data_IF_522627496188
#
_entry.id   IF_522627496188
#
_cell.length_a   1.000
_cell.length_b   1.000
_cell.length_c   1.000
_cell.angle_alpha   90.00
_cell.angle_beta   90.00
_cell.angle_gamma   90.00
#
_symmetry.space_group_name_H-M   'P 1'
#
loop_
_entity.id
_entity.type
_entity.pdbx_description
1 polymer ?
#
# COMPACT_ATOMS: atom_id res chain seq x y z
N UNK A 1 -16.57 27.50 6.72
CA UNK A 1 -16.58 25.98 6.37
C UNK A 1 -15.02 25.81 5.55
N UNK A 2 -14.13 24.98 5.85
CA UNK A 2 -12.79 25.12 4.67
C UNK A 2 -13.29 24.21 3.98
N UNK A 3 -13.09 24.57 2.53
CA UNK A 3 -12.72 23.58 1.24
C UNK A 3 -11.70 22.86 0.97
N UNK A 4 -12.25 21.48 1.03
CA UNK A 4 -11.18 20.75 0.64
C UNK A 4 -9.99 21.01 -0.67
N UNK A 5 -9.07 20.53 -0.46
CA UNK A 5 -7.80 21.30 -1.96
C UNK A 5 -8.06 20.12 -2.81
N UNK A 6 -7.82 19.90 -4.05
CA UNK A 6 -7.71 18.85 -4.98
C UNK A 6 -7.22 17.72 -4.68
N UNK A 7 -6.11 17.50 -4.07
CA UNK A 7 -5.60 16.75 -3.43
C UNK A 7 -6.58 15.60 -2.28
N UNK A 8 -7.31 16.73 -1.54
CA UNK A 8 -7.85 15.81 -0.63
C UNK A 8 -9.11 14.95 -1.06
N UNK A 9 -9.82 16.03 -2.18
CA UNK A 9 -11.04 15.63 -2.55
C UNK A 9 -10.73 13.84 -3.54
N UNK A 10 -9.47 14.04 -3.86
CA UNK A 10 -8.75 12.67 -5.02
C UNK A 10 -8.75 11.61 -3.82
N UNK A 11 -8.45 11.93 -2.96
CA UNK A 11 -8.26 10.75 -1.68
C UNK A 11 -9.28 10.41 -1.24
N UNK A 12 -10.65 11.44 -0.73
CA UNK A 12 -11.52 10.92 -0.52
C UNK A 12 -12.72 9.98 -1.58
N UNK A 13 -12.59 10.38 -2.72
CA UNK A 13 -12.93 9.90 -3.72
C UNK A 13 -12.58 8.69 -4.21
N UNK A 14 -10.96 8.24 -4.11
CA UNK A 14 -10.35 6.76 -3.79
C UNK A 14 -10.93 6.08 -2.79
N UNK A 15 -11.24 6.93 -1.54
CA UNK A 15 -11.62 5.64 -0.04
C UNK A 15 -12.43 5.86 -0.08
N UNK A 16 -13.70 6.24 -0.49
CA UNK A 16 -14.59 6.23 -0.82
C UNK A 16 -15.01 4.45 -1.54
N UNK A 17 -14.34 4.82 -2.60
CA UNK A 17 -14.69 3.93 -3.90
C UNK A 17 -14.33 2.78 -3.57
N UNK A 18 -12.78 2.29 -2.95
CA UNK A 18 -12.59 1.52 -1.50
C UNK A 18 -13.30 0.80 -1.29
N UNK A 19 -14.20 1.19 -0.03
CA UNK A 19 -15.27 1.27 0.71
C UNK A 19 -16.21 0.32 0.41
N UNK A 20 -16.52 1.16 -1.16
CA UNK A 20 -17.76 0.36 -1.84
C UNK A 20 -16.92 -0.93 -2.45
N UNK A 21 -16.30 -1.13 -2.83
CA UNK A 21 -15.87 -2.32 -3.24
C UNK A 21 -14.98 -3.50 -2.41
N UNK A 22 -14.95 -2.97 -1.23
CA UNK A 22 -14.26 -4.11 -0.06
C UNK A 22 -14.94 -5.53 0.31
N UNK A 23 -16.15 -5.32 0.05
CA UNK A 23 -17.05 -6.18 0.84
C UNK A 23 -16.28 -7.01 1.89
N UNK A 24 -15.51 -5.84 3.20
CA UNK A 24 -15.04 -7.04 4.35
C UNK A 24 -13.94 -7.18 4.25
N UNK A 25 -13.42 -7.19 2.75
CA UNK A 25 -11.64 -7.39 2.65
C UNK A 25 -10.52 -6.29 3.25
N UNK A 26 -9.46 -6.59 3.66
CA UNK A 26 -8.88 -5.84 4.16
C UNK A 26 -7.84 -4.79 3.08
N UNK A 27 -7.63 -3.99 3.41
CA UNK A 27 -7.03 -2.85 2.39
C UNK A 27 -5.69 -2.21 2.63
N UNK A 28 -5.12 -2.77 1.16
CA UNK A 28 -3.46 -2.58 0.98
C UNK A 28 -3.53 -0.77 0.82
N UNK A 29 -3.26 0.21 1.68
CA UNK A 29 -3.11 1.08 1.76
C UNK A 29 -1.57 1.37 1.82
N UNK A 30 -1.58 2.71 0.46
CA UNK A 30 0.33 3.04 0.31
C UNK A 30 0.50 4.76 0.55
N UNK A 31 1.45 4.72 1.16
CA UNK A 31 2.14 6.11 1.79
C UNK A 31 3.81 6.47 1.02
N UNK A 32 3.73 7.31 0.53
CA UNK A 32 5.18 7.77 0.20
C UNK A 32 5.49 9.20 0.77
N UNK A 33 6.68 8.85 1.08
CA UNK A 33 7.69 10.50 1.36
C UNK A 33 8.58 10.81 -0.08
N UNK A 34 9.37 12.10 0.08
CA UNK A 34 10.05 11.94 -0.84
C UNK A 34 11.31 11.08 -0.66
N UNK A 35 11.89 10.47 0.26
CA UNK A 35 13.29 9.35 0.46
C UNK A 35 12.16 7.78 1.02
N UNK A 36 10.95 8.04 0.91
CA UNK A 36 10.66 6.13 1.92
C UNK A 36 9.30 6.17 1.13
N UNK A 37 9.14 4.56 0.73
CA UNK A 37 7.76 4.23 0.78
C UNK A 37 7.42 3.55 1.99
N UNK A 38 5.74 3.56 2.15
CA UNK A 38 5.61 2.13 3.18
C UNK A 38 4.10 1.50 3.13
N UNK A 39 3.59 0.70 3.27
CA UNK A 39 2.62 -0.03 2.54
C UNK A 39 1.97 -1.04 4.24
N UNK A 40 0.81 -0.81 4.18
CA UNK A 40 -0.29 -1.84 5.51
C UNK A 40 -1.74 -2.06 4.85
N UNK A 41 -1.45 -3.48 5.36
CA UNK A 41 -2.94 -4.09 5.32
C UNK A 41 -3.46 -3.77 6.22
N UNK A 42 -4.46 -3.38 6.30
CA UNK A 42 -5.54 -2.68 7.15
C UNK A 42 -6.97 -3.50 7.68
N UNK A 43 -7.52 -4.45 7.95
CA UNK A 43 -8.76 -4.22 8.29
C UNK A 43 -9.45 -3.73 9.17
N UNK A 44 -10.39 -2.57 8.51
CA UNK A 44 -11.20 -1.63 8.84
C UNK A 44 -12.31 -2.60 9.88
N UNK A 45 -12.69 -3.58 10.04
CA UNK A 45 -13.56 -4.42 10.77
C UNK A 45 -13.34 -4.82 11.98
N UNK A 46 -12.07 -4.96 12.00
CA UNK A 46 -11.15 -5.41 12.98
C UNK A 46 -10.48 -4.07 13.92
N UNK A 47 -10.46 -2.93 12.95
CA UNK A 47 -10.11 -1.55 13.01
C UNK A 47 -8.37 -1.87 13.48
N UNK A 48 -7.65 -2.72 12.41
CA UNK A 48 -6.11 -2.62 13.18
C UNK A 48 -5.62 -3.03 11.86
N UNK A 49 -4.19 -3.25 12.06
CA UNK A 49 -3.07 -3.51 10.80
C UNK A 49 -2.67 -4.74 11.07
N UNK A 50 -3.02 -5.28 9.68
CA UNK A 50 -2.70 -6.91 9.46
C UNK A 50 -1.53 -7.13 9.53
N UNK A 51 -0.77 -6.09 8.47
CA UNK A 51 0.86 -6.28 7.95
C UNK A 51 0.93 -5.55 7.56
N UNK A 52 2.46 -5.26 7.69
CA UNK A 52 3.30 -3.47 7.50
C UNK A 52 4.93 -3.90 6.97
N UNK A 53 4.99 -3.21 5.41
CA UNK A 53 6.49 -3.20 5.59
C UNK A 53 6.64 -1.92 4.85
N UNK A 54 7.87 -1.09 4.80
CA UNK A 54 8.65 -0.24 4.68
C UNK A 54 10.23 -0.26 3.90
N UNK A 55 10.25 0.93 3.02
CA UNK A 55 11.44 1.06 2.82
C UNK A 55 12.61 1.30 3.93
N UNK A 56 12.53 2.05 4.92
CA UNK A 56 13.26 1.67 6.43
C UNK A 56 13.45 0.45 6.93
N UNK A 57 13.04 -0.27 6.10
CA UNK A 57 13.13 -1.51 7.21
C UNK A 57 15.16 -2.22 6.38
N UNK A 58 15.51 -2.80 7.61
CA UNK A 58 16.70 -3.44 7.17
C UNK A 58 16.49 -4.25 5.77
N UNK A 59 15.86 -4.82 5.98
CA UNK A 59 15.99 -5.69 4.83
C UNK A 59 15.83 -5.24 3.64
N UNK A 60 14.94 -4.34 2.75
CA UNK A 60 14.71 -3.52 1.97
C UNK A 60 16.13 -2.33 2.12
N UNK A 61 16.34 -1.78 2.77
CA UNK A 61 17.76 -1.04 2.73
C UNK A 61 19.09 -1.92 2.51
N UNK A 62 19.08 -3.03 3.16
CA UNK A 62 20.81 -3.57 2.47
C UNK A 62 20.84 -4.41 1.62
N UNK A 63 19.98 -3.95 0.65
CA UNK A 63 19.81 -4.10 -0.98
C UNK A 63 20.62 -2.99 -1.77
N UNK A 64 21.23 -2.24 -0.65
CA UNK A 64 21.78 -0.62 -1.13
C UNK A 64 21.05 0.11 -2.20
N UNK A 65 20.06 0.12 -1.78
CA UNK A 65 18.88 1.02 -2.59
C UNK A 65 18.42 2.34 -1.54
N UNK A 66 18.32 2.85 -2.22
CA UNK A 66 17.54 4.10 -1.69
C UNK A 66 16.11 3.86 -1.35
N UNK A 67 15.46 4.27 -0.46
CA UNK A 67 13.77 4.26 -0.35
C UNK A 67 13.27 4.86 -1.18
N UNK A 68 13.82 5.81 -2.21
CA UNK A 68 13.02 6.50 -2.50
C UNK A 68 12.43 5.87 -4.56
N UNK A 69 13.37 5.28 -4.78
CA UNK A 69 12.94 4.69 -6.16
C UNK A 69 11.81 3.20 -6.13
N UNK A 70 11.63 2.82 -7.38
CA UNK A 70 10.80 1.94 -7.78
C UNK A 70 11.49 0.23 -7.85
N UNK A 71 12.82 0.47 -7.29
CA UNK A 71 13.18 -1.04 -6.80
C UNK A 71 12.63 -0.83 -5.14
N UNK A 72 12.94 -0.25 -4.91
CA UNK A 72 12.82 -0.17 -3.57
C UNK A 72 11.30 -0.54 -3.07
N UNK A 73 10.22 -0.04 -4.19
CA UNK A 73 8.72 0.21 -3.95
C UNK A 73 8.68 -1.23 -4.23
N UNK A 74 9.11 -2.28 -4.80
CA UNK A 74 9.09 -3.45 -5.36
C UNK A 74 9.59 -4.24 -4.14
N UNK A 75 10.31 -4.01 -3.24
CA UNK A 75 10.90 -4.54 -2.42
C UNK A 75 10.28 -4.94 -0.90
N UNK A 76 8.85 -3.43 -0.74
CA UNK A 76 8.49 -3.09 -0.56
C UNK A 76 7.21 -3.82 -0.12
N UNK A 77 6.31 -4.22 -1.91
CA UNK A 77 5.26 -4.60 -2.33
C UNK A 77 5.45 -5.82 -2.03
N UNK A 78 6.29 -6.63 -2.78
CA UNK A 78 7.06 -8.13 -2.14
C UNK A 78 6.71 -8.40 -0.62
N UNK A 79 7.24 -7.53 0.05
CA UNK A 79 7.72 -8.03 1.83
C UNK A 79 6.36 -7.96 2.01
N UNK A 80 5.52 -6.99 1.69
CA UNK A 80 4.16 -7.09 2.43
C UNK A 80 3.04 -7.95 2.08
N UNK A 81 3.03 -8.62 1.19
CA UNK A 81 2.65 -9.70 0.69
C UNK A 81 3.00 -10.78 1.28
N UNK A 82 3.91 -11.22 1.56
CA UNK A 82 4.78 -12.58 2.05
C UNK A 82 4.31 -12.59 3.28
N UNK A 83 4.28 -10.92 3.86
CA UNK A 83 3.69 -11.20 5.79
C UNK A 83 2.19 -11.41 5.76
N UNK A 84 1.54 -10.61 4.89
CA UNK A 84 -0.04 -10.70 4.52
C UNK A 84 -0.58 -12.17 4.58
N UNK A 85 0.17 -12.83 3.64
CA UNK A 85 -0.19 -14.15 3.27
C UNK A 85 0.12 -14.92 4.39
N UNK A 86 1.27 -14.52 4.90
CA UNK A 86 1.78 -15.87 6.37
C UNK A 86 0.75 -15.16 7.49
N UNK A 87 0.07 -14.33 7.18
CA UNK A 87 -1.21 -14.26 8.19
C UNK A 87 -2.67 -14.66 7.59
N UNK A 88 -2.68 -15.35 6.26
CA UNK A 88 -3.52 -15.69 6.24
C UNK A 88 -4.68 -15.21 4.82
N UNK A 89 -4.06 -13.58 4.95
CA UNK A 89 -4.76 -12.31 4.06
C UNK A 89 -4.07 -12.50 2.63
N UNK A 90 -5.07 -12.81 1.47
CA UNK A 90 -4.44 -12.98 0.21
C UNK A 90 -5.42 -11.99 -0.80
N UNK A 91 -6.84 -11.75 0.13
CA UNK A 91 -7.63 -10.59 -0.89
C UNK A 91 -7.21 -9.14 -0.31
N UNK A 92 -7.32 -8.84 -0.89
CA UNK A 92 -6.95 -6.76 -0.49
C UNK A 92 -7.49 -5.78 -1.54
N UNK A 93 -8.08 -4.61 -1.03
CA UNK A 93 -8.61 -3.69 -1.63
C UNK A 93 -7.22 -2.59 -1.81
N UNK A 94 -7.01 -2.23 -3.19
CA UNK A 94 -6.08 -1.16 -3.05
C UNK A 94 -6.52 -0.12 -3.30
N UNK A 95 -5.52 0.45 -1.72
CA UNK A 95 -6.02 2.23 -1.44
C UNK A 95 -4.66 2.92 -1.54
N UNK A 96 -4.48 3.69 -2.89
CA UNK A 96 -3.44 4.10 -3.30
C UNK A 96 -3.67 5.95 -2.49
N UNK A 97 -4.82 5.96 -1.71
CA UNK A 97 -5.10 7.51 -1.26
C UNK A 97 -4.92 8.03 -2.55
N UNK A 98 -4.42 9.67 -2.17
CA UNK A 98 -4.39 10.11 -2.83
C UNK A 98 -3.06 10.50 -3.93
N UNK A 99 -2.45 9.16 -4.43
CA UNK A 99 -1.26 9.13 -5.47
C UNK A 99 -2.15 8.57 -6.67
N UNK A 100 -1.37 8.62 -7.88
CA UNK A 100 -1.75 8.04 -8.67
C UNK A 100 -1.19 6.72 -8.81
N UNK A 101 -2.26 5.75 -9.87
CA UNK A 101 -1.31 4.52 -10.05
C UNK A 101 -0.07 4.31 -11.19
N UNK A 102 0.71 5.16 -10.35
CA UNK A 102 2.01 5.27 -11.45
C UNK A 102 3.54 5.21 -10.72
N UNK A 103 4.30 5.11 -11.61
CA UNK A 103 5.94 4.83 -10.77
C UNK A 103 5.71 4.33 -9.62
N UNK A 104 6.33 4.60 -8.76
CA UNK A 104 6.55 3.90 -7.38
C UNK A 104 5.41 3.04 -6.99
N UNK A 105 4.31 3.58 -7.15
CA UNK A 105 2.92 3.62 -6.08
C UNK A 105 2.78 1.87 -7.08
N UNK A 106 3.02 2.49 -8.46
CA UNK A 106 2.33 0.96 -9.45
C UNK A 106 3.16 -0.31 -9.24
N UNK A 107 4.50 0.24 -9.23
CA UNK A 107 5.73 -0.59 -8.79
C UNK A 107 5.30 -1.70 -7.62
N UNK A 108 5.27 -1.05 -6.45
CA UNK A 108 4.96 -1.45 -5.10
C UNK A 108 3.57 -2.46 -5.23
N UNK A 109 2.26 -1.86 -5.98
CA UNK A 109 1.01 -2.78 -5.95
C UNK A 109 1.68 -4.21 -6.91
N UNK A 110 2.04 -4.06 -8.33
CA UNK A 110 2.34 -5.06 -9.19
C UNK A 110 3.36 -6.20 -7.75
N UNK A 111 4.28 -5.79 -7.53
CA UNK A 111 5.05 -6.67 -7.03
C UNK A 111 4.26 -7.22 -5.56
N UNK A 112 3.14 -6.61 -4.83
CA UNK A 112 2.11 -7.69 -4.37
C UNK A 112 1.46 -8.64 -4.77
N UNK A 113 1.10 -7.66 -5.58
CA UNK A 113 0.34 -8.91 -6.64
C UNK A 113 0.91 -10.56 -6.94
N UNK A 114 2.30 -10.12 -7.65
CA UNK A 114 3.03 -11.30 -7.54
C UNK A 114 3.59 -12.07 -6.14
N UNK A 115 4.11 -11.00 -5.09
CA UNK A 115 3.65 -11.86 -3.83
C UNK A 115 2.61 -12.72 -3.53
N UNK A 116 1.61 -12.54 -4.19
CA UNK A 116 0.26 -13.79 -3.99
C UNK A 116 -1.05 -13.26 -2.95
N UNK A 117 -1.03 -11.58 -3.42
CA UNK A 117 -2.10 -10.99 -3.09
C UNK A 117 -3.24 -10.87 -4.17
N UNK A 118 -4.01 -10.81 -4.18
CA UNK A 118 -5.44 -10.47 -4.97
C UNK A 118 -5.92 -9.28 -4.87
N UNK A 119 -6.01 -8.37 -5.73
CA UNK A 119 -6.77 -7.53 -5.87
C UNK A 119 -6.69 -6.23 -7.62
#
# INVERSE_FOLDING_TARGET
>A
MAFKTTSERRQARVRRAVKAGANGRPRLSVFRSSKHIYAQIIDDLKGGTVAAASSLEKAVRDGGKTGANVDAAKAVGKLVAERAVGKGVTEVVFDRGRYLYHGRVKALGDAAREGGLKF
#
